data_IF_275398942488
#
_entry.id   IF_275398942488
#
_cell.length_a   1.000
_cell.length_b   1.000
_cell.length_c   1.000
_cell.angle_alpha   90.00
_cell.angle_beta   90.00
_cell.angle_gamma   90.00
#
_symmetry.space_group_name_H-M   'P 1'
#
loop_
_entity.id
_entity.type
_entity.pdbx_description
1 polymer ?
#
# COMPACT_ATOMS: atom_id res chain seq x y z
N UNK A 1 -22.36 14.43 -52.05
CA UNK A 1 -22.38 15.57 -51.77
C UNK A 1 -21.92 15.22 -50.06
N UNK A 2 -20.85 15.99 -49.73
CA UNK A 2 -20.14 15.69 -48.38
C UNK A 2 -20.82 16.67 -47.21
N UNK A 3 -21.53 16.11 -46.61
CA UNK A 3 -22.14 17.55 -45.49
C UNK A 3 -21.18 18.57 -44.63
N UNK A 4 -22.12 19.49 -45.07
CA UNK A 4 -20.99 20.61 -44.50
C UNK A 4 -20.71 20.83 -43.54
N UNK A 5 -19.86 20.57 -42.46
CA UNK A 5 -20.19 20.87 -40.86
C UNK A 5 -20.85 21.93 -40.41
N UNK A 6 -21.57 21.87 -39.97
CA UNK A 6 -22.26 23.33 -39.42
C UNK A 6 -22.02 24.08 -37.79
N UNK A 7 -21.50 23.35 -36.96
CA UNK A 7 -20.75 23.43 -36.32
C UNK A 7 -19.00 23.56 -36.13
N UNK A 8 -18.74 24.83 -35.85
CA UNK A 8 -17.13 25.17 -35.89
C UNK A 8 -17.10 25.48 -34.26
N UNK A 9 -15.59 24.74 -33.68
CA UNK A 9 -15.53 24.51 -32.74
C UNK A 9 -14.41 26.32 -32.46
N UNK A 10 -15.05 27.14 -31.69
CA UNK A 10 -14.35 28.93 -31.69
C UNK A 10 -13.30 28.12 -30.56
N UNK A 11 -12.23 29.57 -30.56
CA UNK A 11 -11.20 29.58 -29.44
C UNK A 11 -11.91 29.05 -28.55
N UNK A 12 -12.82 29.71 -27.64
CA UNK A 12 -12.82 29.50 -26.94
C UNK A 12 -13.16 27.99 -26.21
N UNK A 13 -13.79 27.63 -27.14
CA UNK A 13 -14.03 26.28 -26.54
C UNK A 13 -12.80 25.25 -26.49
N UNK A 14 -11.49 25.37 -26.87
CA UNK A 14 -10.29 24.62 -27.12
C UNK A 14 -9.71 25.03 -25.87
N UNK A 15 -9.85 26.20 -24.67
CA UNK A 15 -9.42 26.48 -23.65
C UNK A 15 -9.72 25.91 -22.59
N UNK A 16 -11.17 25.88 -22.55
CA UNK A 16 -11.12 24.53 -21.79
C UNK A 16 -11.25 23.18 -21.72
N UNK A 17 -10.88 22.56 -22.75
CA UNK A 17 -10.46 21.44 -22.52
C UNK A 17 -9.01 21.06 -22.42
N UNK A 18 -7.91 22.28 -22.92
CA UNK A 18 -6.34 22.44 -22.76
C UNK A 18 -6.32 22.41 -21.04
N UNK A 19 -7.04 23.47 -20.79
CA UNK A 19 -6.94 23.51 -18.99
C UNK A 19 -7.31 22.23 -18.31
N UNK A 20 -8.38 21.65 -18.52
CA UNK A 20 -9.03 20.49 -17.95
C UNK A 20 -7.86 19.45 -18.13
N UNK A 21 -7.40 19.06 -19.39
CA UNK A 21 -5.76 18.07 -19.36
C UNK A 21 -5.24 18.34 -18.58
N UNK A 22 -4.52 19.54 -18.79
CA UNK A 22 -3.31 20.01 -18.05
C UNK A 22 -3.46 19.84 -16.56
N UNK A 23 -4.83 20.30 -15.74
CA UNK A 23 -5.19 20.18 -14.49
C UNK A 23 -5.10 18.78 -13.81
N UNK A 24 -5.72 17.77 -14.72
CA UNK A 24 -5.48 16.30 -15.12
C UNK A 24 -4.20 15.91 -14.38
N UNK A 25 -3.72 15.97 -15.75
CA UNK A 25 -2.15 15.58 -15.73
C UNK A 25 -1.03 16.02 -14.64
N UNK A 26 -1.37 17.28 -14.20
CA UNK A 26 -0.62 17.57 -12.69
C UNK A 26 -0.63 17.10 -11.25
N UNK A 27 -2.57 17.08 -11.66
CA UNK A 27 -2.84 16.18 -10.10
C UNK A 27 -2.42 14.50 -9.94
N UNK A 28 -2.41 14.57 -11.38
CA UNK A 28 -1.83 12.65 -11.31
C UNK A 28 -0.51 12.61 -11.36
N UNK A 29 -0.14 13.82 -11.96
CA UNK A 29 1.53 13.47 -11.73
C UNK A 29 1.52 13.47 -10.17
N UNK A 30 1.48 14.31 -9.23
CA UNK A 30 1.66 14.82 -7.80
C UNK A 30 0.77 13.34 -7.19
N UNK A 31 -0.29 13.16 -7.72
CA UNK A 31 -0.01 11.89 -6.98
C UNK A 31 -0.01 10.22 -7.04
N UNK A 32 0.72 9.97 -8.30
CA UNK A 32 2.21 9.05 -8.80
C UNK A 32 3.38 9.69 -7.53
N UNK A 33 3.92 10.86 -7.89
CA UNK A 33 5.10 10.88 -7.31
C UNK A 33 5.01 10.96 -6.17
N UNK A 34 3.76 11.12 -5.19
CA UNK A 34 3.37 10.73 -3.91
C UNK A 34 3.11 9.22 -3.52
N UNK A 35 2.67 8.81 -4.72
CA UNK A 35 2.77 7.60 -4.26
C UNK A 35 3.24 6.71 -4.04
N UNK A 36 4.37 6.81 -5.06
CA UNK A 36 5.89 6.73 -5.14
C UNK A 36 6.84 6.87 -3.49
N UNK A 37 6.58 7.84 -3.14
CA UNK A 37 6.99 8.50 -1.68
C UNK A 37 7.04 7.68 -0.45
N UNK A 38 5.03 7.47 -0.52
CA UNK A 38 5.10 6.52 0.13
C UNK A 38 4.68 5.02 0.31
N UNK A 39 4.87 4.23 -1.24
CA UNK A 39 5.15 2.90 -1.66
C UNK A 39 7.01 2.79 -1.46
N UNK A 40 7.95 3.81 -0.92
CA UNK A 40 9.60 3.77 -0.66
C UNK A 40 9.76 3.02 0.31
N UNK A 41 9.03 3.05 1.65
CA UNK A 41 9.27 2.53 2.73
C UNK A 41 8.99 0.89 3.08
N UNK A 42 7.83 0.76 2.07
CA UNK A 42 7.19 -0.79 1.94
C UNK A 42 8.23 -1.52 0.88
N UNK A 43 8.72 -1.01 -0.29
CA UNK A 43 9.46 -1.53 -0.85
C UNK A 43 10.75 -1.71 -0.11
N UNK A 44 11.12 -0.81 0.33
CA UNK A 44 12.65 -1.13 1.60
C UNK A 44 12.03 -2.42 2.96
N UNK A 45 11.20 -2.15 3.16
CA UNK A 45 10.89 -3.48 4.12
C UNK A 45 10.75 -4.86 3.12
N UNK A 46 9.85 -5.06 2.17
CA UNK A 46 9.96 -6.42 1.72
C UNK A 46 11.13 -6.65 1.07
N UNK A 47 12.14 -5.91 0.12
CA UNK A 47 13.95 -6.49 -0.04
C UNK A 47 14.12 -6.32 0.91
N UNK A 48 14.42 -5.72 1.61
CA UNK A 48 14.87 -6.14 3.21
C UNK A 48 14.81 -7.59 3.91
N UNK A 49 13.29 -8.05 3.72
CA UNK A 49 13.31 -9.15 4.29
C UNK A 49 13.98 -10.28 3.33
N UNK A 50 15.12 -10.08 1.90
CA UNK A 50 15.60 -10.67 1.44
C UNK A 50 16.88 -11.01 1.76
N UNK A 51 17.85 -9.52 2.26
CA UNK A 51 18.78 -9.38 2.28
C UNK A 51 19.29 -10.52 3.26
N UNK A 52 20.38 -10.80 3.17
CA UNK A 52 21.36 -10.98 4.23
C UNK A 52 21.83 -10.23 5.06
N UNK A 53 22.32 -10.78 6.98
CA UNK A 53 22.99 -9.61 7.31
C UNK A 53 23.78 -8.60 6.74
N UNK A 54 25.08 -9.36 6.12
CA UNK A 54 26.30 -8.33 5.35
C UNK A 54 25.37 -7.10 4.52
N UNK A 55 24.71 -7.94 3.36
CA UNK A 55 23.46 -7.01 2.48
C UNK A 55 23.22 -5.77 2.71
N UNK A 56 22.89 -5.94 4.52
CA UNK A 56 22.07 -4.69 5.21
C UNK A 56 22.93 -3.79 5.29
N UNK A 57 23.89 -4.30 5.72
CA UNK A 57 25.61 -3.46 6.26
C UNK A 57 25.70 -2.78 5.35
N UNK A 58 25.87 -3.48 3.77
CA UNK A 58 26.48 -2.21 3.23
C UNK A 58 25.49 -1.23 2.11
N UNK A 59 24.24 -1.59 2.29
CA UNK A 59 23.55 -0.64 2.33
C UNK A 59 23.18 -1.14 0.45
N UNK A 60 23.27 -2.11 0.17
CA UNK A 60 22.62 -2.71 -0.71
C UNK A 60 20.94 -2.43 -1.34
N UNK A 61 20.75 -2.11 -1.78
CA UNK A 61 19.20 -1.12 -2.42
C UNK A 61 18.20 -2.53 -3.53
N UNK A 62 18.93 -2.43 -4.24
CA UNK A 62 18.09 -3.37 -5.75
C UNK A 62 18.14 -4.74 -5.56
N UNK A 63 17.45 -5.38 -5.60
CA UNK A 63 17.45 -6.83 -5.33
C UNK A 63 17.96 -7.47 -6.80
N UNK A 64 18.76 -8.27 -7.32
CA UNK A 64 19.16 -8.94 -8.66
C UNK A 64 20.32 -8.09 -9.17
N UNK A 65 20.41 -7.13 -9.12
CA UNK A 65 21.33 -5.62 -9.00
C UNK A 65 22.77 -5.96 -8.04
N UNK A 66 21.95 -5.32 -7.13
CA UNK A 66 23.13 -5.29 -5.54
C UNK A 66 23.52 -6.42 -4.83
N UNK A 67 22.68 -7.05 -4.61
CA UNK A 67 22.56 -8.42 -4.02
C UNK A 67 21.68 -9.78 -4.94
N UNK A 68 22.06 -10.83 -4.36
CA UNK A 68 21.01 -11.93 -4.64
C UNK A 68 19.97 -12.46 -3.59
N UNK A 69 18.71 -12.38 -4.03
CA UNK A 69 18.19 -12.86 -2.92
C UNK A 69 17.68 -14.03 -2.00
N UNK A 70 17.87 -13.82 -0.59
CA UNK A 70 17.87 -15.46 0.30
C UNK A 70 16.85 -14.91 0.89
N UNK A 71 16.16 -16.58 1.08
CA UNK A 71 14.95 -16.90 1.76
C UNK A 71 15.40 -16.96 2.97
N UNK A 72 16.82 -17.03 3.78
CA UNK A 72 17.01 -16.99 4.96
C UNK A 72 15.98 -16.17 6.21
N UNK A 73 15.54 -14.83 5.85
CA UNK A 73 14.64 -14.27 6.66
C UNK A 73 13.27 -15.13 6.59
N UNK A 74 13.04 -16.05 5.60
CA UNK A 74 11.68 -16.64 5.57
C UNK A 74 12.15 -18.57 6.34
N UNK A 75 12.93 -18.70 6.17
CA UNK A 75 13.76 -20.00 6.52
C UNK A 75 13.20 -19.81 8.19
N UNK A 76 13.60 -18.51 8.93
CA UNK A 76 13.65 -18.37 10.38
C UNK A 76 12.14 -18.67 10.90
N UNK A 77 10.84 -18.22 10.13
CA UNK A 77 9.66 -18.36 10.07
C UNK A 77 9.04 -19.43 9.88
N UNK A 78 10.14 -20.90 9.12
CA UNK A 78 9.57 -21.82 8.21
C UNK A 78 8.43 -21.90 7.71
N UNK A 79 8.84 -20.37 6.67
CA UNK A 79 7.75 -20.38 5.51
C UNK A 79 8.92 -20.21 4.42
N UNK A 80 10.20 -20.80 4.27
CA UNK A 80 11.11 -20.90 2.97
C UNK A 80 10.48 -21.80 2.60
N UNK A 81 10.30 -22.00 1.48
CA UNK A 81 9.92 -23.32 0.27
C UNK A 81 10.90 -24.60 0.58
N UNK A 82 11.74 -24.85 1.35
CA UNK A 82 12.26 -25.75 1.91
C UNK A 82 11.55 -26.36 3.15
N UNK A 83 11.11 -25.73 3.99
CA UNK A 83 10.04 -25.88 5.47
C UNK A 83 9.23 -26.00 5.24
N UNK A 84 8.49 -25.09 3.99
CA UNK A 84 6.82 -25.22 3.72
C UNK A 84 6.38 -26.32 4.18
N UNK A 85 6.07 -27.29 4.96
CA UNK A 85 5.14 -28.49 5.42
C UNK A 85 6.42 -28.88 6.51
N UNK A 86 7.33 -28.61 6.68
CA UNK A 86 7.73 -29.15 7.80
C UNK A 86 7.16 -28.37 9.79
N UNK A 87 6.85 -28.71 10.47
CA UNK A 87 6.72 -28.66 11.79
C UNK A 87 7.51 -27.30 12.16
N UNK A 88 7.06 -26.23 12.63
CA UNK A 88 7.80 -24.91 13.00
C UNK A 88 7.20 -24.33 14.05
N UNK A 89 7.88 -24.56 15.94
CA UNK A 89 7.90 -24.03 16.97
C UNK A 89 7.91 -22.84 16.32
N UNK A 90 8.54 -21.38 15.45
CA UNK A 90 8.47 -20.55 15.57
C UNK A 90 7.44 -20.22 14.60
N UNK A 91 6.78 -20.67 13.66
CA UNK A 91 6.06 -20.43 12.76
C UNK A 91 4.18 -20.68 13.56
N UNK A 92 4.37 -21.91 14.58
CA UNK A 92 2.62 -21.61 15.27
C UNK A 92 2.83 -20.79 16.95
N UNK A 93 4.16 -20.41 17.24
CA UNK A 93 4.27 -19.23 17.51
C UNK A 93 4.10 -17.28 17.55
N UNK A 94 4.21 -17.54 15.93
CA UNK A 94 4.14 -16.45 15.18
C UNK A 94 2.65 -16.22 14.49
N UNK A 95 2.42 -17.80 14.45
CA UNK A 95 0.72 -17.21 14.00
C UNK A 95 -0.49 -17.30 14.78
N UNK A 96 0.09 -17.68 16.37
CA UNK A 96 -0.42 -17.63 17.45
C UNK A 96 -0.57 -15.97 17.83
N UNK A 97 0.23 -15.19 18.24
CA UNK A 97 0.53 -13.67 18.10
C UNK A 97 0.20 -12.98 17.25
N UNK A 98 -0.13 -13.00 16.07
CA UNK A 98 -0.68 -12.89 14.78
C UNK A 98 -2.16 -12.54 14.68
N UNK A 99 -2.62 -13.75 15.21
CA UNK A 99 -4.08 -14.07 15.30
C UNK A 99 -4.77 -13.43 16.37
N UNK A 100 -4.04 -13.57 17.62
CA UNK A 100 -4.54 -12.66 19.02
C UNK A 100 -4.25 -11.11 18.40
N UNK A 101 -3.42 -10.34 18.10
CA UNK A 101 -3.71 -9.34 17.54
C UNK A 101 -4.51 -8.83 16.65
N UNK A 102 -5.43 -9.71 15.55
CA UNK A 102 -6.43 -9.61 14.61
C UNK A 102 -7.60 -9.58 15.44
N UNK A 103 -7.74 -10.25 16.08
CA UNK A 103 -8.83 -10.73 16.96
C UNK A 103 -9.06 -9.74 18.10
N UNK A 104 -7.76 -9.03 18.64
CA UNK A 104 -7.73 -7.94 19.77
C UNK A 104 -8.04 -6.49 18.83
N UNK A 105 -7.34 -6.47 17.56
CA UNK A 105 -7.28 -5.51 16.80
C UNK A 105 -9.08 -5.23 16.21
N UNK A 106 -9.86 -6.52 15.45
CA UNK A 106 -11.18 -5.97 14.83
C UNK A 106 -11.88 -5.78 16.46
N UNK A 107 -11.73 -6.94 17.35
CA UNK A 107 -12.96 -6.26 18.36
C UNK A 107 -12.63 -5.00 18.98
N UNK A 108 -11.47 -4.42 19.23
CA UNK A 108 -11.64 -3.11 19.67
C UNK A 108 -12.07 -2.27 18.92
N UNK A 109 -11.88 -2.39 17.34
CA UNK A 109 -12.33 -1.77 16.61
C UNK A 109 -14.05 -1.67 16.18
N UNK A 110 -14.82 -2.84 16.36
CA UNK A 110 -16.22 -2.98 16.59
C UNK A 110 -16.62 -1.80 17.51
N UNK A 111 -16.04 -2.79 18.87
CA UNK A 111 -16.62 -1.84 20.24
C UNK A 111 -15.90 -0.08 20.06
N UNK A 112 -14.95 0.41 19.83
CA UNK A 112 -14.96 1.79 19.41
C UNK A 112 -16.08 2.54 18.44
N UNK A 113 -16.22 1.59 17.39
CA UNK A 113 -17.37 2.16 16.40
C UNK A 113 -18.90 2.26 16.66
N UNK A 114 -19.17 1.19 17.85
CA UNK A 114 -20.15 0.85 18.47
C UNK A 114 -20.04 2.24 19.51
N UNK A 115 -19.53 2.44 20.32
CA UNK A 115 -19.84 3.26 21.80
C UNK A 115 -19.65 4.70 20.90
N UNK A 116 -18.57 5.18 20.12
CA UNK A 116 -18.30 5.89 19.59
C UNK A 116 -19.50 6.81 18.64
N UNK A 117 -19.99 6.15 17.58
CA UNK A 117 -21.49 6.00 17.15
C UNK A 117 -22.27 6.30 17.97
N UNK A 118 -22.72 5.59 19.09
CA UNK A 118 -23.90 5.81 20.41
C UNK A 118 -23.69 7.11 21.10
N UNK A 119 -22.03 7.65 21.27
CA UNK A 119 -22.30 9.22 21.87
C UNK A 119 -22.31 10.06 20.73
N UNK A 120 -21.78 9.70 19.15
CA UNK A 120 -22.06 10.61 18.83
C UNK A 120 -23.69 11.45 18.33
N UNK A 121 -24.22 9.95 18.40
CA UNK A 121 -25.98 10.09 18.11
C UNK A 121 -26.25 10.71 18.88
N UNK A 122 -26.14 10.56 20.26
CA UNK A 122 -26.71 11.19 21.78
C UNK A 122 -25.97 13.07 21.79
N UNK A 123 -24.88 13.31 21.56
CA UNK A 123 -24.91 14.55 21.04
C UNK A 123 -25.27 15.37 20.11
N UNK A 124 -25.46 14.02 18.94
CA UNK A 124 -26.40 15.16 17.59
C UNK A 124 -27.01 15.56 17.78
N UNK A 125 -28.35 14.21 18.11
CA UNK A 125 -29.78 14.45 19.07
C UNK A 125 -30.08 15.03 19.70
N UNK A 126 -29.76 14.65 20.87
CA UNK A 126 -29.87 14.95 22.04
C UNK A 126 -29.32 16.24 22.85
N UNK A 127 -29.52 17.43 22.18
CA UNK A 127 -29.55 18.53 22.79
C UNK A 127 -29.98 18.80 23.93
#
# INVERSE_FOLDING_TARGET
MAEKQIFHDHDVDRGHSAKWYASRIAIYGILIFWTIVCLFPIYWTITTSFKLAPNVMQGHMVPFVDYTPAWKGWESLGLSPDLIGQESTVREEFVKRFTNSAITSVSASVLAVVLGTMAAYGLSRFR
#
